data_IF_739440461573
#
_entry.id   IF_739440461573
#
_cell.length_a   1.000
_cell.length_b   1.000
_cell.length_c   1.000
_cell.angle_alpha   90.00
_cell.angle_beta   90.00
_cell.angle_gamma   90.00
#
_symmetry.space_group_name_H-M   'P 1'
#
loop_
_entity.id
_entity.type
_entity.pdbx_description
1 polymer ?
#
# COMPACT_ATOMS: atom_id res chain seq x y z
N UNK A 1 3.02 9.72 2.39
CA UNK A 1 2.00 8.91 3.21
C UNK A 1 2.07 8.28 3.94
N UNK A 2 1.95 7.75 4.85
CA UNK A 2 1.99 6.40 5.89
C UNK A 2 0.67 5.89 6.58
N UNK A 3 0.47 5.16 5.76
CA UNK A 3 -1.03 4.62 6.60
C UNK A 3 -1.26 2.94 7.00
N UNK A 4 -1.52 2.70 8.31
CA UNK A 4 -1.91 1.67 9.00
C UNK A 4 -3.19 1.52 9.04
N UNK A 5 -3.59 0.13 8.93
CA UNK A 5 -4.68 -0.08 9.44
C UNK A 5 -5.00 -1.84 9.95
N UNK A 6 -6.30 -2.23 9.58
CA UNK A 6 -6.33 -3.58 9.65
C UNK A 6 -7.74 -3.64 8.84
N UNK A 7 -7.59 -4.95 8.68
CA UNK A 7 -8.82 -5.33 7.52
C UNK A 7 -9.12 -7.06 7.88
N UNK A 8 -10.58 -7.44 7.94
CA UNK A 8 -10.99 -8.52 7.93
C UNK A 8 -11.09 -9.25 6.89
N UNK A 9 -10.58 -10.37 6.43
CA UNK A 9 -10.53 -11.21 5.60
C UNK A 9 -11.12 -12.48 5.95
N UNK A 10 -11.60 -13.20 4.21
CA UNK A 10 -12.34 -14.86 5.23
C UNK A 10 -12.41 -15.23 3.43
N UNK A 11 -11.88 -16.04 3.90
CA UNK A 11 -11.68 -17.36 1.94
C UNK A 11 -13.05 -17.76 2.04
N UNK A 12 -13.64 -17.63 0.70
CA UNK A 12 -14.77 -18.47 0.36
C UNK A 12 -14.98 -19.79 0.65
N UNK A 13 -16.33 -20.06 2.36
CA UNK A 13 -16.60 -21.51 2.35
C UNK A 13 -15.28 -21.45 3.94
N UNK A 14 -15.22 -20.68 4.34
CA UNK A 14 -14.36 -20.50 5.58
C UNK A 14 -15.49 -19.85 6.62
N UNK A 15 -15.62 -20.54 7.73
CA UNK A 15 -16.06 -19.92 8.77
C UNK A 15 -15.32 -18.82 9.75
N UNK A 16 -14.18 -18.58 9.97
CA UNK A 16 -12.95 -17.77 10.32
C UNK A 16 -12.79 -16.80 9.64
N UNK A 17 -13.28 -15.65 10.15
CA UNK A 17 -12.70 -14.40 9.95
C UNK A 17 -11.59 -13.95 10.46
N UNK A 18 -10.50 -13.56 10.11
CA UNK A 18 -9.05 -13.15 10.17
C UNK A 18 -9.05 -11.30 10.15
N UNK A 19 -8.93 -10.99 11.71
CA UNK A 19 -8.03 -9.63 11.64
C UNK A 19 -6.49 -9.87 11.15
N UNK A 20 -6.67 -8.77 10.32
CA UNK A 20 -5.28 -8.97 9.41
C UNK A 20 -4.89 -7.67 9.43
N UNK A 21 -3.61 -7.25 10.46
CA UNK A 21 -2.82 -5.75 9.89
C UNK A 21 -2.09 -5.17 8.77
N UNK A 22 -2.25 -4.00 8.51
CA UNK A 22 -1.34 -3.52 7.38
C UNK A 22 -0.92 -2.23 7.04
N UNK A 23 0.32 -2.03 7.10
CA UNK A 23 0.88 -0.97 6.35
C UNK A 23 1.00 -0.84 5.16
N UNK A 24 1.24 0.55 4.79
CA UNK A 24 1.30 0.88 3.03
C UNK A 24 1.20 2.55 3.51
N UNK A 25 2.26 2.47 1.99
CA UNK A 25 2.96 3.93 1.97
C UNK A 25 2.82 4.13 0.71
N UNK A 26 1.86 5.86 0.38
CA UNK A 26 1.36 6.42 -0.72
C UNK A 26 2.02 7.96 -1.01
N UNK A 27 2.50 7.49 -2.32
CA UNK A 27 3.13 8.96 -3.07
C UNK A 27 2.31 9.63 -3.38
N UNK A 28 1.70 11.05 -3.40
CA UNK A 28 0.73 11.83 -4.36
C UNK A 28 1.43 11.90 -5.77
N UNK A 29 0.63 11.43 -6.78
CA UNK A 29 0.80 11.22 -8.37
C UNK A 29 1.09 12.98 -8.40
N UNK A 30 1.77 12.73 -9.77
CA UNK A 30 2.21 13.75 -10.63
C UNK A 30 1.04 14.94 -10.19
N UNK A 31 0.03 15.25 -10.81
CA UNK A 31 -0.84 15.98 -10.53
C UNK A 31 -1.76 16.13 -9.47
N UNK A 32 -0.73 15.75 -8.45
CA UNK A 32 -1.69 16.21 -7.31
C UNK A 32 -2.94 15.35 -7.24
N UNK A 33 -3.82 14.69 -7.98
CA UNK A 33 -4.60 14.08 -7.80
C UNK A 33 -5.47 12.60 -7.52
N UNK A 34 -3.78 11.59 -8.03
CA UNK A 34 -4.33 10.68 -7.46
C UNK A 34 -3.08 9.98 -6.60
N UNK A 35 -2.68 8.59 -6.18
CA UNK A 35 -1.96 8.29 -5.20
C UNK A 35 -1.15 7.00 -6.11
N UNK A 36 0.04 6.93 -5.64
CA UNK A 36 0.73 6.06 -6.08
C UNK A 36 1.06 5.17 -4.85
N UNK A 37 1.30 3.79 -5.17
CA UNK A 37 1.95 2.81 -4.09
C UNK A 37 3.36 2.81 -3.70
N UNK A 38 3.69 2.88 -2.81
CA UNK A 38 5.07 3.29 -2.52
C UNK A 38 5.92 1.61 -1.91
N UNK A 39 6.32 0.84 -2.56
CA UNK A 39 7.13 -0.22 -1.90
C UNK A 39 8.69 -0.22 -1.53
N UNK A 40 8.80 -0.69 -0.85
CA UNK A 40 10.48 -0.18 -0.38
C UNK A 40 10.93 -1.29 -0.91
N UNK A 41 12.25 -0.78 -1.59
CA UNK A 41 12.80 -2.03 -2.58
C UNK A 41 14.26 -2.18 -2.10
N UNK A 42 14.44 -1.72 -0.49
CA UNK A 42 16.36 -1.62 0.10
C UNK A 42 17.05 -0.38 -0.46
N UNK A 43 17.89 -0.49 0.29
CA UNK A 43 19.01 0.80 0.32
C UNK A 43 20.12 1.01 -0.94
N UNK A 44 20.09 1.16 -1.69
CA UNK A 44 21.87 0.51 -2.18
C UNK A 44 22.85 1.12 -1.65
N UNK A 45 22.61 2.47 -0.82
CA UNK A 45 24.06 2.96 0.00
C UNK A 45 24.13 2.59 1.46
N UNK A 46 22.86 1.76 1.99
CA UNK A 46 22.69 1.64 3.33
C UNK A 46 22.52 2.57 4.32
N UNK A 47 21.96 4.38 3.62
CA UNK A 47 21.36 5.27 4.34
C UNK A 47 20.95 5.49 3.85
N UNK A 48 20.02 5.55 2.67
CA UNK A 48 18.64 6.00 2.11
C UNK A 48 17.24 4.72 1.87
N UNK A 49 16.52 4.59 2.20
CA UNK A 49 15.59 3.47 1.61
C UNK A 49 15.05 4.15 0.00
N UNK A 50 15.24 2.74 -0.99
CA UNK A 50 14.86 3.18 -2.24
C UNK A 50 13.07 3.07 -2.32
N UNK A 51 12.76 3.34 -3.25
CA UNK A 51 11.25 3.03 -3.20
C UNK A 51 11.19 3.10 -4.68
N UNK A 52 10.06 2.08 -5.21
CA UNK A 52 9.57 1.25 -6.23
C UNK A 52 7.69 1.86 -6.18
N UNK A 53 7.30 2.78 -7.15
CA UNK A 53 6.16 3.40 -6.85
C UNK A 53 5.47 3.02 -8.41
N UNK A 54 4.06 2.27 -8.14
CA UNK A 54 3.22 1.58 -8.74
C UNK A 54 1.88 2.90 -8.75
N UNK A 55 0.85 3.05 -10.06
CA UNK A 55 0.15 3.74 -10.32
C UNK A 55 -1.65 2.86 -9.26
N UNK A 56 -1.83 3.23 -8.49
CA UNK A 56 -2.86 2.93 -7.79
C UNK A 56 -4.14 3.73 -9.34
N UNK A 57 -5.00 2.27 -9.74
CA UNK A 57 -6.35 2.95 -10.25
C UNK A 57 -7.14 3.25 -9.32
N UNK A 58 -7.81 4.01 -9.03
CA UNK A 58 -8.98 4.56 -8.75
C UNK A 58 -10.50 4.52 -10.02
N UNK A 59 -10.78 3.34 -9.54
CA UNK A 59 -11.70 3.25 -10.50
C UNK A 59 -13.07 4.24 -10.08
N UNK A 60 -13.55 4.72 -11.60
CA UNK A 60 -14.37 6.00 -11.31
C UNK A 60 -16.00 5.29 -10.66
N UNK A 61 -16.06 6.39 -9.43
CA UNK A 61 -17.40 5.63 -8.34
C UNK A 61 -18.57 6.27 -9.46
#
# INVERSE_FOLDING_TARGET
MHLIGRFDWRLPGDAIKVDSPFELFLERGERGQSWRLALPSGSDDGSSQTWITYPLAIDPA
#
